data_IF_778883505412
#
_entry.id   IF_778883505412
#
_cell.length_a   1.000
_cell.length_b   1.000
_cell.length_c   1.000
_cell.angle_alpha   90.00
_cell.angle_beta   90.00
_cell.angle_gamma   90.00
#
_symmetry.space_group_name_H-M   'P 1'
#
loop_
_entity.id
_entity.type
_entity.pdbx_description
1 polymer ?
#
# COMPACT_ATOMS: atom_id res chain seq x y z
N UNK A 1 16.01 27.20 -15.73
CA UNK A 1 15.03 27.09 -14.16
C UNK A 1 15.18 28.02 -13.00
N UNK A 2 14.81 29.11 -12.33
CA UNK A 2 15.87 29.74 -11.36
C UNK A 2 15.51 29.03 -10.11
N UNK A 3 16.51 28.91 -8.88
CA UNK A 3 16.45 28.32 -7.93
C UNK A 3 14.86 28.53 -7.09
N UNK A 4 14.56 29.74 -7.27
CA UNK A 4 13.03 30.13 -6.49
C UNK A 4 11.91 29.21 -7.06
N UNK A 5 11.87 29.00 -8.37
CA UNK A 5 10.89 28.17 -9.25
C UNK A 5 10.79 26.75 -8.80
N UNK A 6 12.25 26.54 -8.76
CA UNK A 6 12.15 25.22 -7.97
C UNK A 6 11.60 24.79 -6.98
N UNK A 7 11.76 25.76 -5.99
CA UNK A 7 11.31 26.02 -4.66
C UNK A 7 9.80 25.82 -4.60
N UNK A 8 9.59 26.58 -5.02
CA UNK A 8 8.00 27.11 -4.80
C UNK A 8 7.48 25.21 -6.05
N UNK A 9 7.98 24.54 -6.26
CA UNK A 9 7.23 23.46 -6.91
C UNK A 9 7.51 22.31 -5.92
N UNK A 10 8.09 21.89 -4.90
CA UNK A 10 8.83 21.22 -4.28
C UNK A 10 7.29 20.37 -3.23
N UNK A 11 6.78 21.09 -3.08
CA UNK A 11 5.68 21.12 -2.30
C UNK A 11 4.77 19.94 -3.16
N UNK A 12 4.40 20.67 -4.57
CA UNK A 12 3.69 19.91 -4.87
C UNK A 12 4.07 18.56 -5.56
N UNK A 13 5.19 18.43 -5.72
CA UNK A 13 5.94 17.87 -6.22
C UNK A 13 5.63 16.40 -5.18
N UNK A 14 6.22 16.70 -4.13
CA UNK A 14 6.25 16.05 -2.70
C UNK A 14 4.67 15.31 -2.46
N UNK A 15 3.98 16.23 -2.63
CA UNK A 15 2.27 15.48 -2.48
C UNK A 15 1.89 14.64 -3.73
N UNK A 16 2.36 14.83 -5.35
CA UNK A 16 2.04 13.89 -5.98
C UNK A 16 2.68 12.79 -5.94
N UNK A 17 3.78 12.53 -5.36
CA UNK A 17 4.65 11.24 -5.20
C UNK A 17 4.23 10.49 -3.92
N UNK A 18 3.95 11.27 -2.79
CA UNK A 18 2.72 10.69 -1.81
C UNK A 18 1.49 10.05 -2.26
N UNK A 19 1.05 10.72 -2.93
CA UNK A 19 -0.44 10.50 -3.31
C UNK A 19 -0.72 9.61 -4.21
N UNK A 20 0.50 9.33 -5.45
CA UNK A 20 0.63 8.38 -6.24
C UNK A 20 0.97 7.10 -6.17
N UNK A 21 2.38 6.91 -5.03
CA UNK A 21 2.57 6.10 -3.67
C UNK A 21 1.47 5.06 -3.00
N UNK A 22 0.50 6.00 -2.55
CA UNK A 22 -0.69 5.96 -1.83
C UNK A 22 -1.28 4.90 -2.51
N UNK A 23 -1.75 5.53 -4.12
CA UNK A 23 -2.63 4.82 -4.66
C UNK A 23 -2.24 3.73 -5.82
N UNK A 24 -0.71 3.30 -5.70
CA UNK A 24 0.22 2.31 -6.17
C UNK A 24 -0.14 1.20 -5.06
N UNK A 25 0.14 1.70 -4.17
CA UNK A 25 0.22 0.48 -2.58
C UNK A 25 -1.08 -0.04 -2.36
N UNK A 26 -2.33 0.70 -2.45
CA UNK A 26 -3.99 0.01 -2.75
C UNK A 26 -3.98 -0.70 -3.90
N UNK A 27 -3.91 -0.21 -4.89
CA UNK A 27 -3.69 -1.22 -5.82
C UNK A 27 -3.06 -2.51 -5.73
N UNK A 28 -1.41 -2.34 -5.43
CA UNK A 28 -1.27 -3.68 -5.69
C UNK A 28 -1.83 -4.22 -4.23
N UNK A 29 -2.41 -3.95 -3.44
CA UNK A 29 -2.81 -4.72 -1.88
C UNK A 29 -4.02 -5.27 -2.76
N UNK A 30 -4.96 -4.85 -3.70
CA UNK A 30 -5.67 -4.90 -4.32
C UNK A 30 -6.01 -5.88 -5.10
N UNK A 31 -4.84 -5.78 -6.03
CA UNK A 31 -4.44 -7.19 -7.12
C UNK A 31 -3.86 -8.65 -5.87
N UNK A 32 -2.93 -8.18 -4.74
CA UNK A 32 -2.82 -9.51 -3.90
C UNK A 32 -3.60 -9.93 -3.10
N UNK A 33 -5.20 -9.60 -2.97
CA UNK A 33 -6.40 -10.01 -2.04
C UNK A 33 -7.09 -10.37 -3.35
N UNK A 34 -6.82 -9.92 -4.81
CA UNK A 34 -7.42 -10.88 -5.93
C UNK A 34 -6.96 -12.36 -6.05
N UNK A 35 -7.53 -13.59 -6.59
CA UNK A 35 -7.13 -14.38 -6.87
C UNK A 35 -5.99 -14.18 -8.50
N UNK A 36 -5.48 -13.08 -8.44
CA UNK A 36 -4.02 -12.73 -9.51
C UNK A 36 -2.93 -12.81 -8.78
N UNK A 37 -2.28 -14.32 -9.28
CA UNK A 37 -1.13 -14.46 -8.67
C UNK A 37 0.03 -13.33 -9.64
N UNK A 38 0.64 -12.40 -8.43
CA UNK A 38 1.13 -11.81 -8.97
C UNK A 38 2.99 -12.15 -8.86
N UNK A 39 3.68 -12.62 -9.45
CA UNK A 39 4.83 -12.82 -9.10
C UNK A 39 6.03 -11.97 -8.55
N UNK A 40 5.55 -10.43 -8.83
CA UNK A 40 6.46 -9.50 -8.72
C UNK A 40 5.80 -8.21 -7.51
N UNK A 41 4.74 -8.89 -6.25
CA UNK A 41 4.62 -8.35 -4.86
C UNK A 41 5.75 -7.66 -4.50
N UNK A 42 6.78 -8.65 -4.37
CA UNK A 42 8.23 -7.64 -3.63
C UNK A 42 8.70 -6.15 -4.40
N UNK A 43 8.61 -6.71 -5.32
CA UNK A 43 9.22 -5.36 -6.37
C UNK A 43 8.19 -4.20 -6.84
N UNK A 44 6.77 -4.68 -6.67
CA UNK A 44 6.09 -3.68 -6.39
C UNK A 44 6.14 -2.73 -5.31
N UNK A 45 5.96 -3.68 -4.21
CA UNK A 45 5.94 -2.46 -2.80
C UNK A 45 7.75 -2.00 -2.27
N UNK A 46 8.56 -2.36 -3.35
CA UNK A 46 10.08 -1.40 -3.22
C UNK A 46 9.56 -0.43 -3.52
N UNK A 47 8.79 -0.59 -4.99
CA UNK A 47 8.81 0.69 -6.21
C UNK A 47 7.88 2.14 -5.12
N UNK A 48 6.50 1.12 -4.29
CA UNK A 48 6.05 2.30 -3.47
C UNK A 48 7.05 2.83 -2.37
N UNK A 49 7.94 1.92 -1.70
CA UNK A 49 9.06 2.47 -0.85
C UNK A 49 9.62 3.29 -1.75
N UNK A 50 10.43 3.55 -2.28
CA UNK A 50 11.04 4.43 -3.01
C UNK A 50 10.50 5.75 -3.00
N UNK A 51 9.20 5.96 -3.80
CA UNK A 51 8.37 7.03 -4.10
C UNK A 51 8.05 7.74 -2.16
N UNK A 52 7.54 7.08 -1.30
CA UNK A 52 7.53 7.50 -0.23
C UNK A 52 8.95 8.06 0.28
N UNK A 53 9.84 7.13 0.20
CA UNK A 53 11.48 7.68 0.31
C UNK A 53 11.77 8.72 0.36
N UNK A 54 11.37 9.28 -1.44
CA UNK A 54 11.36 10.36 -1.95
C UNK A 54 10.51 11.55 -1.30
N UNK A 55 9.37 11.30 -0.84
CA UNK A 55 8.74 12.06 -0.89
C UNK A 55 9.20 12.49 0.90
N UNK A 56 9.46 11.26 1.37
CA UNK A 56 9.95 12.35 3.01
C UNK A 56 11.38 12.83 2.65
N UNK A 57 12.12 12.21 1.84
CA UNK A 57 13.32 13.06 1.88
C UNK A 57 12.97 14.74 0.93
N UNK A 58 12.40 15.11 0.55
CA UNK A 58 12.32 16.23 -0.10
C UNK A 58 10.89 17.00 0.77
N UNK A 59 10.79 16.52 1.74
CA UNK A 59 10.22 17.25 3.15
C UNK A 59 11.25 18.41 3.73
N UNK A 60 10.34 19.30 4.35
CA UNK A 60 11.34 20.40 5.40
C UNK A 60 11.44 19.87 6.46
N UNK A 61 12.19 18.95 7.72
CA UNK A 61 12.14 18.90 9.00
C UNK A 61 12.88 19.64 9.60
N UNK A 62 12.74 19.60 10.91
CA UNK A 62 13.39 20.25 11.84
C UNK A 62 15.01 19.06 12.25
N UNK A 63 15.79 20.23 13.08
CA UNK A 63 16.94 19.10 13.43
C UNK A 63 16.36 17.95 14.52
N UNK A 64 14.82 18.20 15.10
CA UNK A 64 14.72 16.92 16.24
C UNK A 64 13.35 16.22 16.02
N UNK A 65 13.52 16.08 14.80
CA UNK A 65 12.45 15.26 13.64
C UNK A 65 13.30 14.74 12.81
N UNK A 66 14.57 15.20 12.29
CA UNK A 66 15.65 14.40 11.74
C UNK A 66 16.38 13.75 12.65
N UNK A 67 16.25 14.20 14.13
CA UNK A 67 17.12 13.01 14.98
C UNK A 67 16.07 11.56 15.64
N UNK A 68 13.93 12.17 15.66
CA UNK A 68 13.68 11.40 15.59
C UNK A 68 13.50 10.31 14.47
N UNK A 69 13.67 10.43 13.52
CA UNK A 69 13.43 9.91 11.96
C UNK A 69 14.36 9.03 11.73
N UNK A 70 15.68 9.41 12.46
CA UNK A 70 17.00 8.25 12.02
C UNK A 70 16.92 7.25 13.07
N UNK A 71 16.53 7.72 14.24
CA UNK A 71 15.98 7.10 15.74
C UNK A 71 15.18 5.60 14.74
N UNK A 72 14.13 6.19 14.47
CA UNK A 72 12.98 5.61 14.09
C UNK A 72 13.42 4.42 12.94
N UNK A 73 14.52 4.74 11.75
CA UNK A 73 14.25 4.41 10.61
C UNK A 73 15.55 3.26 10.57
N UNK A 74 16.61 3.55 12.29
CA UNK A 74 17.61 2.56 12.57
C UNK A 74 17.29 1.76 13.18
N UNK A 75 15.93 1.86 14.46
CA UNK A 75 15.10 0.64 14.93
C UNK A 75 14.37 -0.27 14.06
N UNK A 76 13.85 0.15 12.92
CA UNK A 76 13.09 -0.42 12.06
C UNK A 76 13.82 -0.98 11.36
N UNK A 77 15.06 -0.69 10.51
CA UNK A 77 15.55 -1.32 9.74
C UNK A 77 16.67 -2.53 10.61
N UNK A 78 16.62 -2.62 12.01
CA UNK A 78 17.29 -3.73 12.68
C UNK A 78 16.34 -4.68 12.44
N UNK A 79 14.92 -4.30 12.91
CA UNK A 79 13.77 -5.35 12.84
C UNK A 79 13.58 -6.03 11.79
N UNK A 80 14.02 -5.41 10.35
CA UNK A 80 13.94 -6.08 9.42
C UNK A 80 14.87 -7.11 8.97
N UNK A 81 16.69 -6.41 9.67
CA UNK A 81 17.53 -7.27 9.47
C UNK A 81 16.83 -8.46 10.24
N UNK A 82 16.05 -8.57 11.12
CA UNK A 82 16.31 -9.79 12.14
C UNK A 82 15.41 -10.86 11.74
N UNK A 83 14.03 -9.79 11.24
CA UNK A 83 12.25 -10.60 10.92
C UNK A 83 12.34 -11.19 9.47
N UNK A 84 13.34 -10.42 8.40
CA UNK A 84 12.90 -10.46 7.10
C UNK A 84 11.73 -9.93 6.80
N UNK A 85 11.33 -9.44 7.48
CA UNK A 85 9.79 -8.51 6.76
C UNK A 85 10.06 -6.79 6.98
N UNK A 86 9.69 -6.29 6.18
CA UNK A 86 10.49 -4.84 5.84
C UNK A 86 8.89 -3.99 6.02
N UNK A 87 7.83 -4.48 6.01
CA UNK A 87 6.15 -3.89 6.62
C UNK A 87 6.66 -2.61 7.78
N UNK A 88 7.39 -2.92 8.46
CA UNK A 88 7.90 -1.79 9.80
C UNK A 88 8.17 -0.72 9.14
N UNK A 89 9.31 -1.11 8.45
CA UNK A 89 10.65 0.06 7.77
C UNK A 89 9.16 0.71 6.76
N UNK A 90 8.66 0.30 6.07
CA UNK A 90 7.86 0.51 5.14
C UNK A 90 6.96 1.49 6.09
N UNK A 91 5.74 1.31 7.13
CA UNK A 91 4.86 1.93 7.57
C UNK A 91 5.72 3.31 8.22
N UNK A 92 6.46 3.16 8.84
CA UNK A 92 7.91 4.32 9.03
C UNK A 92 7.99 5.71 8.21
N UNK A 93 8.58 4.93 6.82
CA UNK A 93 8.74 5.91 5.82
C UNK A 93 7.31 6.60 5.60
N UNK A 94 6.41 5.56 5.16
CA UNK A 94 4.74 6.03 4.53
C UNK A 94 4.29 7.68 6.02
N UNK A 95 4.47 7.11 7.20
CA UNK A 95 3.77 7.97 8.23
C UNK A 95 4.96 9.12 7.98
N UNK A 96 6.40 9.12 7.94
CA UNK A 96 6.92 10.66 8.11
C UNK A 96 6.57 10.83 6.37
N UNK A 97 6.62 10.67 5.20
CA UNK A 97 6.57 11.49 4.53
C UNK A 97 5.07 11.24 4.09
N UNK A 98 3.77 11.06 5.00
CA UNK A 98 2.52 11.85 5.49
C UNK A 98 2.16 12.95 5.65
N UNK A 99 3.48 13.41 6.23
CA UNK A 99 3.71 14.53 7.43
C UNK A 99 2.54 15.86 6.99
N UNK A 100 2.49 16.24 5.72
CA UNK A 100 2.21 17.20 4.87
C UNK A 100 1.15 17.28 4.45
N UNK A 101 0.71 16.09 3.80
CA UNK A 101 -0.83 15.45 3.33
C UNK A 101 -1.96 15.65 4.03
N UNK A 102 -2.78 16.63 3.81
CA UNK A 102 -3.84 16.43 4.57
C UNK A 102 -4.34 14.96 4.55
N UNK A 103 -5.10 14.53 5.80
CA UNK A 103 -5.23 13.25 5.91
C UNK A 103 -6.55 12.90 5.46
N UNK A 104 -7.43 14.14 5.56
CA UNK A 104 -8.88 13.62 4.89
C UNK A 104 -8.65 13.36 3.49
N UNK A 105 -7.65 13.68 2.50
CA UNK A 105 -7.25 13.19 1.33
C UNK A 105 -6.99 12.31 0.76
N UNK A 106 -6.12 11.70 1.54
CA UNK A 106 -5.52 10.42 1.61
C UNK A 106 -6.49 9.35 2.22
N UNK A 107 -7.75 9.32 3.15
CA UNK A 107 -8.29 8.74 3.45
C UNK A 107 -9.29 8.57 2.35
N UNK A 108 -9.84 9.89 2.18
CA UNK A 108 -10.92 9.69 1.14
C UNK A 108 -10.16 9.13 -0.40
N UNK A 109 -9.65 8.78 -0.43
CA UNK A 109 -8.63 8.30 -1.88
C UNK A 109 -8.42 6.69 -1.68
N UNK A 110 -8.13 6.39 -0.21
CA UNK A 110 -7.91 4.99 0.11
C UNK A 110 -9.28 4.79 0.20
N UNK A 111 -10.09 5.13 0.59
CA UNK A 111 -11.70 4.75 1.09
C UNK A 111 -12.22 4.50 -0.52
N UNK A 112 -12.12 5.36 -1.57
CA UNK A 112 -12.88 5.53 -2.89
C UNK A 112 -11.83 4.49 -3.58
N UNK A 113 -10.17 4.10 -3.59
CA UNK A 113 -9.95 3.26 -4.39
C UNK A 113 -10.04 1.63 -3.89
N UNK A 114 -10.33 1.50 -2.66
CA UNK A 114 -10.61 0.16 -2.10
C UNK A 114 -12.08 0.02 -2.49
N UNK A 115 -13.15 0.74 -2.15
CA UNK A 115 -14.43 0.66 -2.83
C UNK A 115 -14.70 0.20 -4.05
N UNK A 116 -14.36 1.11 -5.17
CA UNK A 116 -14.07 0.95 -6.72
C UNK A 116 -13.27 -0.67 -6.98
N UNK A 117 -12.33 -0.60 -6.15
CA UNK A 117 -11.97 -2.07 -6.39
C UNK A 117 -12.30 -3.15 -5.78
N UNK A 118 -13.02 -3.33 -4.69
CA UNK A 118 -13.64 -4.27 -4.34
C UNK A 118 -15.03 -4.53 -5.50
N UNK A 119 -15.23 -3.60 -5.65
CA UNK A 119 -16.57 -3.43 -6.63
C UNK A 119 -16.51 -4.17 -8.15
N UNK A 120 -15.43 -3.78 -8.10
CA UNK A 120 -14.74 -4.46 -9.56
C UNK A 120 -14.48 -5.73 -9.18
N UNK A 121 -13.59 -6.42 -8.72
CA UNK A 121 -13.49 -8.08 -7.87
C UNK A 121 -14.92 -8.53 -8.01
N UNK A 122 -15.79 -8.00 -7.57
CA UNK A 122 -16.87 -8.42 -7.34
C UNK A 122 -17.72 -8.33 -8.47
N UNK A 123 -17.47 -7.58 -9.47
CA UNK A 123 -18.23 -7.97 -10.82
C UNK A 123 -17.57 -8.38 -11.59
N UNK A 124 -16.36 -8.61 -11.73
CA UNK A 124 -15.66 -9.26 -12.24
C UNK A 124 -16.00 -10.95 -12.11
N UNK A 125 -16.34 -11.18 -10.94
CA UNK A 125 -16.67 -12.63 -10.15
C UNK A 125 -17.73 -13.10 -10.96
N UNK A 126 -19.04 -12.02 -10.29
CA UNK A 126 -20.45 -12.00 -11.04
C UNK A 126 -20.45 -12.39 -12.43
N UNK A 127 -19.78 -11.43 -13.13
CA UNK A 127 -20.10 -11.68 -14.43
C UNK A 127 -19.25 -13.30 -15.04
N UNK A 128 -18.27 -13.67 -14.33
CA UNK A 128 -17.66 -14.66 -14.71
C UNK A 128 -16.07 -14.32 -15.47
N UNK A 129 -15.65 -13.21 -15.52
CA UNK A 129 -14.68 -13.00 -16.31
C UNK A 129 -13.25 -13.48 -15.78
N UNK A 130 -13.49 -12.89 -14.23
CA UNK A 130 -12.13 -13.28 -13.31
C UNK A 130 -12.93 -13.57 -11.94
N UNK A 131 -12.29 -14.42 -11.35
CA UNK A 131 -12.10 -15.04 -10.02
C UNK A 131 -13.82 -15.96 -9.43
N UNK A 132 -13.52 -16.84 -8.76
CA UNK A 132 -15.00 -17.35 -7.89
C UNK A 132 -15.69 -17.03 -7.56
N UNK A 133 -17.08 -17.43 -7.68
CA UNK A 133 -18.19 -16.60 -7.07
C UNK A 133 -18.15 -17.63 -5.58
N UNK A 134 -17.68 -18.57 -5.69
CA UNK A 134 -17.61 -19.53 -4.47
C UNK A 134 -16.80 -20.37 -4.37
N UNK A 135 -15.97 -20.59 -3.09
CA UNK A 135 -14.80 -22.45 -3.08
C UNK A 135 -15.88 -23.10 -2.28
N UNK A 136 -15.97 -24.37 -2.65
CA UNK A 136 -16.68 -25.55 -2.30
C UNK A 136 -15.73 -25.66 -1.35
N UNK A 137 -14.40 -26.56 -0.46
CA UNK A 137 -13.70 -27.42 0.00
C UNK A 137 -13.83 -27.86 1.45
N UNK A 138 -12.89 -28.97 2.01
CA UNK A 138 -13.14 -29.53 3.01
C UNK A 138 -12.17 -27.99 3.80
N UNK A 139 -12.65 -27.63 4.58
CA UNK A 139 -11.80 -26.43 5.82
C UNK A 139 -11.11 -27.25 6.73
N UNK A 140 -11.55 -28.13 7.53
CA UNK A 140 -11.13 -28.83 8.39
C UNK A 140 -10.70 -30.17 8.14
N UNK A 141 -9.80 -30.86 8.66
CA UNK A 141 -9.54 -32.09 8.44
C UNK A 141 -11.00 -33.30 9.57
N UNK A 142 -11.32 -33.91 8.12
CA UNK A 142 -12.53 -34.53 8.55
C UNK A 142 -14.18 -33.96 8.78
N UNK A 143 -14.03 -32.70 8.10
CA UNK A 143 -15.08 -32.33 8.06
C UNK A 143 -15.94 -32.35 6.36
N UNK A 144 -17.77 -32.03 6.35
CA UNK A 144 -18.36 -32.03 5.26
C UNK A 144 -17.61 -30.68 4.71
N UNK A 145 -17.88 -30.78 2.53
CA UNK A 145 -17.83 -29.64 2.23
C UNK A 145 -19.23 -28.51 2.22
N UNK A 146 -18.00 -27.27 2.72
CA UNK A 146 -18.68 -26.44 2.93
C UNK A 146 -18.65 -25.29 1.40
N UNK A 147 -19.32 -24.73 0.85
CA UNK A 147 -19.69 -23.63 0.09
C UNK A 147 -19.51 -22.41 0.87
N UNK A 148 -18.27 -21.26 0.12
CA UNK A 148 -18.48 -20.38 1.24
C UNK A 148 -17.84 -19.07 -0.10
N UNK A 149 -18.90 -18.27 -0.42
CA UNK A 149 -18.57 -17.04 -1.28
C UNK A 149 -16.79 -16.19 -0.89
N UNK A 150 -16.15 -16.53 -1.95
CA UNK A 150 -15.48 -15.89 -2.52
C UNK A 150 -15.04 -14.46 -3.25
N UNK A 151 -16.62 -14.53 -4.01
CA UNK A 151 -16.59 -13.27 -4.54
C UNK A 151 -15.26 -12.50 -5.77
N UNK A 152 -15.04 -13.28 -6.10
CA UNK A 152 -13.42 -13.21 -6.77
C UNK A 152 -12.14 -12.85 -6.21
N UNK A 153 -12.31 -12.56 -4.45
CA UNK A 153 -11.10 -13.04 -3.55
C UNK A 153 -10.37 -14.29 -3.84
N UNK A 154 -8.64 -14.00 -3.61
CA UNK A 154 -8.14 -15.30 -3.05
C UNK A 154 -8.36 -16.24 -2.24
N UNK A 155 -9.24 -16.00 -1.43
CA UNK A 155 -9.77 -17.08 -0.23
C UNK A 155 -11.04 -16.49 0.45
N UNK A 156 -12.47 -17.24 1.03
CA UNK A 156 -13.49 -16.80 1.31
C UNK A 156 -13.51 -17.00 2.77
N UNK A 157 -12.27 -16.07 3.56
CA UNK A 157 -12.34 -15.41 4.60
C UNK A 157 -11.27 -15.39 5.43
#
# INVERSE_FOLDING_TARGET
MNGEQIKNKIPQIRSTLFLTGLFLEVLFVLIDKSRLSNPYTGVCFRATFLLFLTAMLLEEHSKKEWILMVAVLLFTFFCYRWTGKNDLLRVAVFVFASKTVPLRKSLLLLFQETLAGCLVIVFLSLTGLFGERSVTTVFRTGGEMQTRYSLGFGHPN
#
